data_IF_597106702851
#
_entry.id   IF_597106702851
#
_cell.length_a   1.000
_cell.length_b   1.000
_cell.length_c   1.000
_cell.angle_alpha   90.00
_cell.angle_beta   90.00
_cell.angle_gamma   90.00
#
_symmetry.space_group_name_H-M   'P 1'
#
loop_
_entity.id
_entity.type
_entity.pdbx_description
1 polymer ?
#
# COMPACT_ATOMS: atom_id res chain seq x y z
N UNK A 1 14.09 -15.68 -12.99
CA UNK A 1 13.66 -15.33 -11.64
C UNK A 1 12.99 -13.98 -12.55
N UNK A 2 11.95 -13.61 -10.90
CA UNK A 2 10.96 -12.18 -10.93
C UNK A 2 11.96 -11.16 -10.09
N UNK A 3 11.62 -10.01 -10.33
CA UNK A 3 12.41 -8.51 -9.66
C UNK A 3 11.65 -7.36 -10.41
N UNK A 4 11.76 -6.81 -8.80
CA UNK A 4 10.94 -5.35 -8.37
C UNK A 4 11.38 -4.55 -9.47
N UNK A 5 9.73 -4.46 -10.20
CA UNK A 5 9.81 -3.28 -11.43
C UNK A 5 10.04 -4.78 -12.86
N UNK A 6 10.92 -4.88 -12.96
CA UNK A 6 10.90 -5.91 -13.87
C UNK A 6 9.93 -6.90 -14.84
N UNK A 7 9.99 -7.18 -16.12
CA UNK A 7 9.16 -7.84 -17.17
C UNK A 7 8.43 -8.88 -16.21
N UNK A 8 9.00 -9.46 -15.55
CA UNK A 8 8.26 -10.62 -14.51
C UNK A 8 8.18 -10.40 -13.04
N UNK A 9 7.53 -9.10 -12.84
CA UNK A 9 7.61 -8.55 -11.56
C UNK A 9 7.68 -8.92 -9.80
N UNK A 10 8.29 -8.76 -8.93
CA UNK A 10 8.19 -9.20 -7.57
C UNK A 10 7.48 -8.17 -7.11
N UNK A 11 6.10 -8.77 -6.41
CA UNK A 11 5.65 -7.65 -5.72
C UNK A 11 6.00 -8.28 -4.50
N UNK A 12 5.73 -7.56 -3.11
CA UNK A 12 6.60 -7.51 -2.04
C UNK A 12 5.45 -6.46 -0.83
N UNK A 13 5.53 -7.42 0.77
CA UNK A 13 5.03 -6.89 1.73
C UNK A 13 6.15 -6.04 2.25
N UNK A 14 5.89 -5.16 3.07
CA UNK A 14 7.08 -4.21 4.12
C UNK A 14 6.80 -4.14 5.21
N UNK A 15 6.82 -4.72 6.39
CA UNK A 15 6.54 -5.08 7.61
C UNK A 15 7.40 -4.92 8.36
N UNK A 16 6.89 -4.21 9.71
CA UNK A 16 7.90 -4.84 11.04
C UNK A 16 8.40 -5.99 11.46
N UNK A 17 9.52 -6.38 11.84
CA UNK A 17 10.02 -7.59 12.26
C UNK A 17 10.86 -7.25 13.71
N UNK A 18 9.59 -6.64 14.94
CA UNK A 18 10.12 -6.50 16.53
C UNK A 18 10.66 -7.74 17.01
N UNK A 19 11.10 -7.73 17.81
CA UNK A 19 11.76 -8.74 18.56
C UNK A 19 10.77 -8.93 19.71
N UNK A 20 9.56 -8.68 20.42
CA UNK A 20 8.39 -9.19 20.41
C UNK A 20 7.22 -8.74 19.45
N UNK A 21 6.35 -9.66 19.24
CA UNK A 21 4.98 -9.04 18.33
C UNK A 21 4.23 -8.47 19.19
N UNK A 22 4.07 -7.32 18.29
CA UNK A 22 3.34 -6.45 18.73
C UNK A 22 1.64 -5.93 17.61
N UNK A 23 0.75 -6.99 17.94
CA UNK A 23 -0.03 -7.05 16.49
C UNK A 23 -0.70 -5.54 16.49
N UNK A 24 -0.65 -5.04 15.15
CA UNK A 24 -1.90 -4.23 14.72
C UNK A 24 -0.95 -2.46 15.50
N UNK A 25 0.46 -2.94 16.19
CA UNK A 25 1.21 -1.80 16.59
C UNK A 25 1.66 -1.02 15.62
N UNK A 26 2.53 -1.74 14.71
CA UNK A 26 2.78 -1.18 13.53
C UNK A 26 2.36 -1.20 12.12
N UNK A 27 2.75 -0.26 11.16
CA UNK A 27 2.04 -0.52 9.66
C UNK A 27 2.89 -1.65 8.96
N UNK A 28 1.72 -1.76 8.20
CA UNK A 28 2.82 -3.02 6.78
C UNK A 28 1.94 -2.56 5.80
N UNK A 29 2.78 -2.52 4.57
CA UNK A 29 2.56 -1.89 3.43
C UNK A 29 2.88 -3.42 2.24
N UNK A 30 1.20 -3.52 1.67
CA UNK A 30 1.24 -4.47 0.64
C UNK A 30 1.24 -4.27 -0.73
N UNK A 31 1.45 -5.27 -1.29
CA UNK A 31 1.27 -5.09 -2.69
C UNK A 31 2.68 -4.35 -3.48
N UNK A 32 3.75 -4.05 -2.80
CA UNK A 32 4.66 -2.98 -3.25
C UNK A 32 5.56 -3.60 -4.33
N UNK A 33 5.92 -2.70 -5.05
CA UNK A 33 6.49 -2.85 -6.75
C UNK A 33 5.35 -2.54 -7.49
N UNK A 34 3.51 -2.52 -7.32
CA UNK A 34 2.71 -2.06 -8.63
C UNK A 34 3.02 -0.47 -9.11
N UNK A 35 3.21 -0.40 -10.21
CA UNK A 35 2.80 0.82 -10.35
C UNK A 35 2.45 0.59 -12.40
N UNK A 36 2.09 1.81 -13.05
CA UNK A 36 1.61 2.05 -14.37
C UNK A 36 2.00 0.43 -15.20
N UNK A 37 3.17 0.23 -15.35
CA UNK A 37 3.69 -1.00 -16.35
C UNK A 37 3.65 -1.94 -15.47
N UNK A 38 3.67 -2.52 -14.09
CA UNK A 38 3.85 -3.48 -13.28
C UNK A 38 1.84 -4.18 -13.17
N UNK A 39 1.01 -2.99 -13.28
CA UNK A 39 -0.24 -3.51 -13.03
C UNK A 39 -0.87 -4.29 -14.53
N UNK A 40 -0.34 -3.45 -15.47
CA UNK A 40 -0.39 -4.38 -16.97
C UNK A 40 -0.27 -6.08 -16.71
N UNK A 41 1.07 -6.20 -16.87
CA UNK A 41 1.80 -7.43 -16.13
C UNK A 41 0.89 -8.32 -15.29
N UNK A 42 0.95 -8.02 -14.08
CA UNK A 42 -0.19 -8.24 -13.65
C UNK A 42 -1.89 -8.78 -13.93
N UNK A 43 -2.12 -8.10 -14.47
CA UNK A 43 -3.70 -8.46 -15.19
C UNK A 43 -3.44 -8.92 -16.49
N UNK A 44 -2.36 -9.42 -16.88
CA UNK A 44 -2.41 -10.24 -18.02
C UNK A 44 -1.90 -11.76 -17.90
N UNK A 45 -1.61 -11.92 -16.66
CA UNK A 45 -0.64 -12.82 -15.63
C UNK A 45 -1.63 -13.74 -15.23
N UNK A 46 -2.43 -12.84 -14.17
CA UNK A 46 -3.72 -13.44 -13.78
C UNK A 46 -5.06 -14.13 -14.44
N UNK A 47 -5.01 -12.94 -15.72
CA UNK A 47 -6.14 -12.86 -16.80
C UNK A 47 -7.72 -11.98 -15.97
N UNK A 48 -6.82 -11.32 -14.91
CA UNK A 48 -7.94 -10.46 -14.24
C UNK A 48 -7.86 -8.84 -14.24
N UNK A 49 -8.09 -8.50 -14.79
CA UNK A 49 -7.70 -7.12 -14.88
C UNK A 49 -8.35 -6.15 -13.21
N UNK A 50 -9.52 -6.63 -13.02
CA UNK A 50 -9.71 -6.40 -11.98
C UNK A 50 -9.71 -6.15 -10.83
N UNK A 51 -9.29 -7.38 -10.72
CA UNK A 51 -7.59 -7.57 -9.13
C UNK A 51 -6.83 -7.16 -9.48
N UNK A 52 -5.74 -6.94 -10.52
CA UNK A 52 -4.64 -6.20 -10.94
C UNK A 52 -4.89 -5.14 -10.12
N UNK A 53 -5.78 -3.80 -10.53
CA UNK A 53 -6.28 -3.05 -10.98
C UNK A 53 -6.52 -2.47 -9.60
N UNK A 54 -7.80 -3.36 -8.96
CA UNK A 54 -7.95 -2.93 -7.24
C UNK A 54 -6.79 -3.59 -6.48
N UNK A 55 -5.89 -3.87 -6.82
CA UNK A 55 -4.19 -4.30 -6.32
C UNK A 55 -3.66 -2.56 -5.95
N UNK A 56 -3.26 -2.54 -7.11
CA UNK A 56 -2.66 -1.30 -7.50
C UNK A 56 -3.69 -0.09 -6.41
N UNK A 57 -4.96 0.10 -6.67
CA UNK A 57 -5.75 1.14 -6.25
C UNK A 57 -5.28 1.28 -4.61
N UNK A 58 -5.21 -0.17 -3.94
CA UNK A 58 -5.01 -0.47 -2.73
C UNK A 58 -3.53 -0.37 -2.33
N UNK A 59 -2.98 -0.37 -3.36
CA UNK A 59 -1.17 -0.03 -2.53
C UNK A 59 -1.12 1.34 -2.88
N UNK A 60 -1.55 2.37 -3.79
CA UNK A 60 -1.40 3.85 -3.37
C UNK A 60 -1.90 4.37 -2.46
N UNK A 61 -3.23 3.89 -2.13
CA UNK A 61 -3.77 4.36 -1.08
C UNK A 61 -2.89 3.86 0.16
N UNK A 62 -2.78 2.60 0.57
CA UNK A 62 -1.86 2.45 2.22
C UNK A 62 -0.51 3.43 1.76
N UNK A 63 -0.27 2.90 0.61
CA UNK A 63 1.71 3.80 0.35
C UNK A 63 1.48 5.56 0.66
N UNK A 64 0.32 5.80 0.40
CA UNK A 64 0.10 7.35 0.08
C UNK A 64 -0.10 7.64 1.86
N UNK A 65 -0.92 7.09 2.22
CA UNK A 65 -1.23 6.93 4.24
C UNK A 65 -0.10 6.49 4.63
N UNK A 66 0.25 5.73 4.88
CA UNK A 66 1.48 4.79 5.68
C UNK A 66 3.27 5.66 5.41
N UNK A 67 3.62 5.59 4.02
CA UNK A 67 4.69 5.83 3.49
C UNK A 67 4.56 7.61 3.48
N UNK A 68 3.57 8.70 3.30
CA UNK A 68 3.80 9.58 2.92
C UNK A 68 2.91 10.42 3.94
N UNK A 69 1.84 9.97 5.22
CA UNK A 69 1.35 10.71 6.04
C UNK A 69 0.28 11.45 5.56
N UNK A 70 -0.45 10.89 4.63
CA UNK A 70 -2.06 11.31 3.85
C UNK A 70 -2.82 10.95 4.49
N UNK A 71 -3.76 11.82 4.62
CA UNK A 71 -5.21 11.17 5.24
C UNK A 71 -5.89 10.12 4.45
N UNK A 72 -6.07 9.01 4.94
CA UNK A 72 -7.05 8.01 4.70
C UNK A 72 -8.37 8.57 4.14
N UNK A 73 -8.99 8.64 4.67
CA UNK A 73 -10.13 9.61 4.75
C UNK A 73 -10.43 9.88 2.91
N UNK A 74 -9.83 10.84 2.85
CA UNK A 74 -9.46 11.91 1.48
C UNK A 74 -9.63 10.59 0.38
N UNK A 75 -9.00 9.39 0.11
CA UNK A 75 -8.92 8.41 -0.75
C UNK A 75 -10.02 7.46 -0.43
N UNK A 76 -11.06 7.61 0.77
CA UNK A 76 -12.13 6.96 0.84
C UNK A 76 -13.41 7.75 0.48
N UNK A 77 -13.22 8.89 0.58
CA UNK A 77 -14.14 9.56 -0.30
C UNK A 77 -14.21 9.69 -1.94
N UNK A 78 -13.24 9.66 -2.31
CA UNK A 78 -12.99 9.73 -4.11
C UNK A 78 -14.18 8.00 -4.10
N UNK A 79 -13.83 6.95 -3.45
CA UNK A 79 -14.27 5.38 -3.53
C UNK A 79 -15.73 5.68 -3.57
N UNK A 80 -16.03 6.37 -2.14
CA UNK A 80 -17.45 6.91 -2.16
C UNK A 80 -18.27 7.48 -3.14
N UNK A 81 -17.43 9.13 -3.97
CA UNK A 81 -18.12 9.29 -4.72
C UNK A 81 -18.27 8.45 -5.95
N UNK A 82 -17.26 7.80 -6.55
CA UNK A 82 -17.56 6.87 -7.81
C UNK A 82 -18.54 6.08 -7.52
N UNK A 83 -18.33 4.95 -5.95
CA UNK A 83 -20.09 4.62 -5.78
C UNK A 83 -20.99 5.08 -6.17
N UNK A 84 -21.43 6.02 -5.13
CA UNK A 84 -22.58 7.00 -5.27
C UNK A 84 -23.02 7.37 -6.48
N UNK A 85 -22.34 8.07 -7.36
CA UNK A 85 -22.74 8.14 -8.87
C UNK A 85 -23.24 6.79 -9.89
N UNK A 86 -22.57 5.60 -9.44
CA UNK A 86 -22.77 4.58 -10.25
C UNK A 86 -24.16 3.41 -9.55
N UNK A 87 -24.24 4.27 -8.03
CA UNK A 87 -25.51 3.25 -7.28
C UNK A 87 -24.75 2.14 -7.05
N UNK A 88 -23.53 2.29 -6.54
CA UNK A 88 -22.90 0.79 -5.68
C UNK A 88 -22.70 0.66 -4.42
N UNK A 89 -23.20 -0.19 -3.57
CA UNK A 89 -23.08 -0.54 -2.19
C UNK A 89 -21.85 -0.62 -1.87
N UNK A 90 -20.67 -1.69 -2.55
CA UNK A 90 -19.41 -2.00 -2.25
C UNK A 90 -18.62 -1.76 -3.08
N UNK A 91 -17.46 -2.40 -2.46
CA UNK A 91 -16.15 -1.83 -3.36
C UNK A 91 -16.12 -3.12 -4.33
N UNK A 92 -16.47 -4.31 -4.16
CA UNK A 92 -16.89 -5.49 -4.90
C UNK A 92 -17.29 -4.97 -6.38
N UNK A 93 -18.36 -4.03 -6.44
CA UNK A 93 -19.45 -3.70 -7.82
C UNK A 93 -18.20 -2.88 -8.25
N UNK A 94 -17.17 -2.35 -7.91
CA UNK A 94 -16.70 -1.45 -9.11
C UNK A 94 -15.75 -2.17 -10.05
N UNK A 95 -15.95 -1.81 -11.34
CA UNK A 95 -15.40 -2.43 -12.29
C UNK A 95 -14.24 -2.22 -12.52
N UNK A 96 -13.63 -2.53 -13.20
CA UNK A 96 -11.85 -2.03 -13.91
C UNK A 96 -11.62 -1.15 -14.25
N UNK A 97 -12.91 -0.11 -15.08
CA UNK A 97 -13.21 1.24 -15.78
C UNK A 97 -12.75 2.06 -14.26
N UNK A 98 -13.94 2.07 -13.06
CA UNK A 98 -13.83 2.51 -12.18
C UNK A 98 -12.43 2.67 -11.31
N UNK A 99 -12.15 1.76 -11.29
CA UNK A 99 -10.91 1.44 -10.33
C UNK A 99 -9.73 1.94 -11.25
N UNK A 100 -9.71 2.10 -12.41
CA UNK A 100 -8.76 3.02 -13.16
C UNK A 100 -8.56 4.81 -13.06
N UNK A 101 -10.21 4.74 -12.76
CA UNK A 101 -10.28 5.95 -12.73
C UNK A 101 -10.28 6.92 -11.34
N UNK A 102 -10.68 6.11 -10.56
CA UNK A 102 -10.27 6.28 -9.07
C UNK A 102 -8.92 6.40 -9.31
N UNK A 103 -7.81 5.58 -9.49
CA UNK A 103 -6.33 5.75 -9.31
C UNK A 103 -6.25 7.25 -10.44
N UNK A 104 -6.36 7.43 -11.01
CA UNK A 104 -6.35 8.66 -11.86
C UNK A 104 -6.54 9.94 -10.61
N UNK A 105 -7.62 9.84 -9.93
CA UNK A 105 -8.11 10.44 -8.96
C UNK A 105 -6.68 10.44 -7.46
N UNK A 106 -6.66 9.39 -7.30
CA UNK A 106 -5.16 9.30 -5.93
C UNK A 106 -4.03 9.90 -7.05
N UNK A 107 -3.45 9.52 -7.97
CA UNK A 107 -2.55 10.32 -8.09
C UNK A 107 -2.23 11.56 -8.06
N UNK A 108 -3.93 12.37 -8.57
CA UNK A 108 -4.13 13.75 -8.66
C UNK A 108 -3.80 14.24 -7.45
N UNK A 109 -4.73 13.16 -6.14
CA UNK A 109 -4.54 14.15 -4.98
C UNK A 109 -3.08 13.67 -4.51
N UNK A 110 -2.64 13.23 -4.63
CA UNK A 110 -1.15 12.57 -4.38
C UNK A 110 -0.44 13.83 -4.52
N UNK A 111 -0.51 14.02 -5.94
CA UNK A 111 0.41 15.69 -6.55
C UNK A 111 0.26 16.57 -5.81
N UNK A 112 -0.87 17.03 -5.71
CA UNK A 112 -1.76 18.17 -4.77
C UNK A 112 -1.09 18.35 -3.54
N UNK A 113 -0.80 16.99 -2.79
CA UNK A 113 -0.18 17.13 -1.22
C UNK A 113 1.05 16.45 -1.32
N UNK A 114 1.45 16.17 -2.11
CA UNK A 114 2.94 16.35 -2.43
C UNK A 114 3.94 16.88 -3.41
N UNK A 115 3.47 17.55 -4.14
CA UNK A 115 4.32 18.68 -5.73
C UNK A 115 5.04 17.78 -6.20
N UNK A 116 4.89 16.54 -6.49
CA UNK A 116 5.28 15.47 -7.23
C UNK A 116 4.35 14.13 -7.49
N UNK A 117 4.86 13.36 -8.77
CA UNK A 117 3.95 12.26 -9.12
C UNK A 117 4.28 10.92 -8.00
N UNK A 118 3.08 10.42 -8.12
CA UNK A 118 3.02 8.93 -7.17
C UNK A 118 4.34 8.09 -8.18
N UNK A 119 5.62 7.76 -6.93
CA UNK A 119 6.64 6.97 -7.65
C UNK A 119 6.25 6.00 -8.07
N UNK A 120 6.81 5.94 -9.74
CA UNK A 120 6.80 4.53 -10.52
C UNK A 120 7.88 3.93 -10.44
N UNK A 121 9.21 4.50 -9.41
CA UNK A 121 10.24 3.81 -9.78
C UNK A 121 10.27 2.72 -8.33
N UNK A 122 10.13 1.13 -7.99
CA UNK A 122 9.77 0.38 -7.45
C UNK A 122 10.89 0.42 -5.99
N UNK A 123 11.96 0.62 -6.50
CA UNK A 123 13.03 0.71 -5.35
C UNK A 123 12.58 1.96 -4.83
N UNK A 124 12.32 3.11 -5.06
CA UNK A 124 12.30 4.76 -4.39
C UNK A 124 11.23 4.12 -3.67
N UNK A 125 9.86 3.37 -4.18
CA UNK A 125 8.61 3.02 -3.08
C UNK A 125 9.44 1.77 -1.74
N UNK A 126 10.33 1.11 -2.82
CA UNK A 126 10.90 0.12 -1.55
C UNK A 126 11.71 0.92 0.00
N UNK A 127 12.44 1.98 -0.48
CA UNK A 127 12.93 2.66 0.17
C UNK A 127 11.97 3.31 1.18
N UNK A 128 11.10 4.25 0.73
CA UNK A 128 10.16 5.25 1.43
C UNK A 128 9.00 4.33 2.19
N UNK A 129 9.04 3.04 1.75
CA UNK A 129 8.16 2.05 3.03
C UNK A 129 8.95 1.12 3.84
N UNK A 130 10.52 1.23 3.56
CA UNK A 130 11.37 0.79 4.84
C UNK A 130 11.32 2.00 6.09
N UNK A 131 11.55 3.07 5.62
CA UNK A 131 11.28 4.08 6.15
C UNK A 131 10.07 4.64 7.38
N UNK A 132 8.96 4.15 6.45
CA UNK A 132 8.00 4.19 7.29
C UNK A 132 8.09 3.29 8.28
N UNK A 133 8.01 1.81 8.01
CA UNK A 133 7.96 1.36 8.68
C UNK A 133 8.95 1.24 10.29
N UNK A 134 10.07 1.72 9.49
CA UNK A 134 10.96 2.33 11.10
C UNK A 134 9.53 3.47 11.85
N UNK A 135 9.39 4.44 11.08
CA UNK A 135 8.92 5.33 11.86
C UNK A 135 7.90 4.92 12.92
N UNK A 136 6.77 4.05 11.93
CA UNK A 136 5.73 3.25 13.05
C UNK A 136 6.11 2.93 13.98
N UNK A 137 7.53 3.07 14.59
CA UNK A 137 7.90 2.31 15.82
C UNK A 137 7.57 3.23 17.05
N UNK A 138 7.17 4.46 16.30
CA UNK A 138 7.22 5.70 17.77
C UNK A 138 5.58 6.27 17.16
N UNK A 139 4.50 5.19 16.65
CA UNK A 139 3.92 5.79 16.56
C UNK A 139 2.90 5.78 17.71
N UNK A 140 1.61 6.27 18.29
CA UNK A 140 1.59 6.35 19.67
C UNK A 140 0.83 5.02 20.06
N UNK A 141 0.11 4.52 19.29
CA UNK A 141 -0.11 3.44 20.00
C UNK A 141 0.39 1.87 20.10
N UNK A 142 1.92 2.54 19.36
CA UNK A 142 3.22 1.58 19.75
C UNK A 142 3.88 1.84 21.01
N UNK A 143 3.80 3.26 21.26
CA UNK A 143 4.57 3.75 22.75
C UNK A 143 3.46 2.84 23.54
N UNK A 144 2.29 3.20 23.74
CA UNK A 144 1.54 2.89 24.69
C UNK A 144 1.61 1.09 24.90
N UNK A 145 1.22 0.52 23.75
CA UNK A 145 1.81 -0.91 23.93
C UNK A 145 3.24 -1.43 24.81
N UNK A 146 3.88 -0.65 24.38
CA UNK A 146 5.17 -0.91 24.75
C UNK A 146 5.35 -0.94 26.11
N UNK A 147 5.00 0.33 26.60
CA UNK A 147 4.93 0.64 28.02
C UNK A 147 3.77 -0.23 28.67
N UNK A 148 2.52 -0.49 28.38
CA UNK A 148 1.89 -1.89 28.79
C UNK A 148 2.43 -2.89 28.87
N UNK A 149 3.44 -3.54 28.43
CA UNK A 149 3.89 -4.93 27.89
C UNK A 149 5.31 -4.77 28.79
N UNK A 150 6.03 -3.72 29.00
CA UNK A 150 7.57 -3.58 30.01
C UNK A 150 8.31 -3.90 28.67
N UNK A 151 7.93 -3.69 27.31
CA UNK A 151 8.90 -3.73 26.14
C UNK A 151 9.68 -2.22 25.89
N UNK A 152 11.01 -2.77 26.04
CA UNK A 152 12.33 -1.57 26.27
C UNK A 152 11.90 -1.28 24.85
N UNK A 153 11.67 0.61 24.89
CA UNK A 153 11.81 1.45 23.90
C UNK A 153 13.27 1.03 22.67
N UNK A 154 14.20 1.52 23.65
CA UNK A 154 15.68 1.34 22.79
C UNK A 154 15.62 -0.17 21.85
N UNK A 155 14.93 -1.01 21.70
CA UNK A 155 15.12 -2.18 20.85
C UNK A 155 14.48 -1.82 19.94
N UNK A 156 13.78 -0.87 19.48
CA UNK A 156 13.68 -0.63 17.84
C UNK A 156 13.05 -1.87 17.45
N UNK A 157 12.80 -1.95 16.36
CA UNK A 157 12.61 -2.61 14.75
C UNK A 157 13.11 -2.81 13.76
N UNK A 158 13.15 -4.01 13.43
CA UNK A 158 13.27 -4.71 12.19
C UNK A 158 12.58 -4.72 10.82
N UNK A 159 12.53 -4.55 9.76
CA UNK A 159 12.00 -4.42 8.71
C UNK A 159 11.85 -5.61 7.99
N UNK A 160 11.13 -6.50 7.36
CA UNK A 160 10.65 -7.46 7.07
C UNK A 160 10.40 -7.46 5.16
N UNK A 161 10.98 -7.53 4.83
CA UNK A 161 10.61 -7.34 2.99
C UNK A 161 10.32 -8.78 2.41
N UNK A 162 9.09 -9.19 2.42
CA UNK A 162 8.85 -10.64 1.90
C UNK A 162 7.76 -10.66 0.60
N UNK A 163 8.16 -11.82 -0.60
CA UNK A 163 7.34 -11.62 -1.54
C UNK A 163 5.59 -12.10 -1.10
N UNK A 164 5.03 -11.61 -2.13
CA UNK A 164 3.72 -11.63 -2.01
C UNK A 164 3.10 -13.21 -2.43
N UNK A 165 2.00 -13.80 -2.44
CA UNK A 165 1.45 -14.44 -2.75
C UNK A 165 0.34 -14.36 -2.89
N UNK A 166 -0.49 -14.50 -3.93
CA UNK A 166 -2.34 -13.94 -4.14
C UNK A 166 -2.73 -15.47 -4.10
N UNK A 167 -3.47 -15.37 -3.55
CA UNK A 167 -4.59 -16.77 -3.19
C UNK A 167 -5.71 -17.51 -4.44
N UNK A 168 -5.53 -16.39 -5.41
CA UNK A 168 -6.41 -16.55 -6.52
C UNK A 168 -5.46 -17.02 -7.61
N UNK A 169 -4.15 -17.15 -7.45
CA UNK A 169 -3.25 -17.98 -8.61
C UNK A 169 -3.21 -19.16 -8.33
#
# INVERSE_FOLDING_TARGET
>A
GRSLGGDNPLFVSVRSGARVSMPGMMDTILNLGLNDKTVEILASQTNNPRFAYDSYRRFVQMFSNVAMGMKLRDFEQIIDDCKNKNGYTKDLDLTTEDLKSILDEFKKLYFQNKGEEFPQDTKKQLLEAVKAVFRTWNNPRAIVYRRMNDIPSNWGTAVNVQRMVFGNL
#
